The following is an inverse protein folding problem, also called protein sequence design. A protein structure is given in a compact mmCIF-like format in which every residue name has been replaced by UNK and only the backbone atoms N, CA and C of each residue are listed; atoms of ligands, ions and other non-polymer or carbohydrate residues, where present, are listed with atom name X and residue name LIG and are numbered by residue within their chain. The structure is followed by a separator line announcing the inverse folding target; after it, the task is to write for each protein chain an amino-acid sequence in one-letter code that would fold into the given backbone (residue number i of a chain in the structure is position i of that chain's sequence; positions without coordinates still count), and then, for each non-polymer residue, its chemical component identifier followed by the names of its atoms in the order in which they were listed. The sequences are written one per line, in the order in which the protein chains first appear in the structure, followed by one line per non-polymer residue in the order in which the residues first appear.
data_IF_479591042019
#
_entry.id   IF_479591042019
#
_cell.length_a   1.000
_cell.length_b   1.000
_cell.length_c   1.000
_cell.angle_alpha   90.00
_cell.angle_beta   90.00
_cell.angle_gamma   90.00
#
_symmetry.space_group_name_H-M   'P 1'
#
loop_
_entity.id
_entity.type
_entity.pdbx_description
1 polymer ?
#
# COMPACT_ATOMS: atom_id res chain seq x y z
N UNK A 1 -2.33 31.96 -1.49
CA UNK A 1 -1.20 31.13 -2.50
C UNK A 1 -0.65 30.33 -1.09
N UNK A 2 -1.51 29.73 -0.24
CA UNK A 2 -1.60 29.13 0.88
C UNK A 2 -2.74 27.73 1.08
N UNK A 3 -3.92 27.70 0.60
CA UNK A 3 -4.58 27.00 0.72
C UNK A 3 -4.91 26.29 -0.03
N UNK A 4 -4.36 25.92 -1.28
CA UNK A 4 -3.84 24.73 -2.23
C UNK A 4 -2.80 23.49 -2.06
N UNK A 5 -2.24 23.99 -1.09
CA UNK A 5 -1.34 22.89 -0.25
C UNK A 5 -2.01 22.43 0.91
N UNK A 6 -2.81 23.21 1.72
CA UNK A 6 -3.63 22.56 2.88
C UNK A 6 -5.04 21.57 2.53
N UNK A 7 -5.15 22.08 1.01
CA UNK A 7 -6.43 21.39 0.25
C UNK A 7 -5.81 19.94 0.14
N UNK A 8 -4.69 19.84 -0.60
CA UNK A 8 -3.84 18.36 -0.98
C UNK A 8 -3.76 18.07 0.74
N UNK A 9 -3.96 18.22 1.61
CA UNK A 9 -3.68 17.67 2.92
C UNK A 9 -4.84 17.45 3.53
N UNK A 10 -6.09 17.38 2.86
CA UNK A 10 -7.54 17.35 3.35
C UNK A 10 -7.68 15.63 2.75
N UNK A 11 -6.87 15.87 1.35
CA UNK A 11 -7.59 14.58 0.53
C UNK A 11 -6.48 13.19 0.79
N UNK A 12 -5.46 13.05 1.76
CA UNK A 12 -4.36 12.12 1.77
C UNK A 12 -5.35 11.21 2.79
N UNK A 13 -6.16 11.70 3.56
CA UNK A 13 -7.33 10.37 4.46
C UNK A 13 -8.15 9.88 3.35
N UNK A 14 -8.40 10.10 2.14
CA UNK A 14 -9.34 9.28 0.97
C UNK A 14 -8.32 8.31 0.39
N UNK A 15 -7.00 8.32 0.01
CA UNK A 15 -5.83 7.05 0.06
C UNK A 15 -5.96 5.95 1.47
N UNK A 16 -6.05 6.92 2.29
CA UNK A 16 -5.75 6.18 3.72
C UNK A 16 -7.44 5.63 4.31
N UNK A 17 -8.43 6.38 3.95
CA UNK A 17 -9.61 5.77 4.34
C UNK A 17 -9.91 4.36 3.26
N UNK A 18 -9.48 3.82 2.22
CA UNK A 18 -9.46 2.69 1.29
C UNK A 18 -8.80 1.76 2.38
N UNK A 19 -8.27 2.26 3.18
CA UNK A 19 -7.45 1.55 4.00
C UNK A 19 -8.28 0.44 5.39
N UNK A 20 -9.06 1.38 5.70
CA UNK A 20 -9.74 0.99 7.21
C UNK A 20 -10.94 0.37 7.09
N UNK A 21 -11.09 0.04 5.79
CA UNK A 21 -12.78 -1.15 5.57
C UNK A 21 -12.86 -2.61 5.67
N UNK A 22 -11.58 -3.11 6.51
CA UNK A 22 -11.64 -4.69 6.26
C UNK A 22 -10.22 -5.60 6.79
N UNK A 23 -10.34 -5.26 8.45
CA UNK A 23 -9.49 -6.05 9.31
C UNK A 23 -10.25 -6.44 10.29
N UNK A 24 -10.19 -7.87 10.06
CA UNK A 24 -11.05 -8.93 10.69
C UNK A 24 -10.22 -10.51 10.69
N UNK A 25 -9.68 -10.54 11.34
CA UNK A 25 -8.73 -11.31 11.77
C UNK A 25 -8.86 -13.00 12.35
N UNK A 26 -8.10 -13.77 11.94
CA UNK A 26 -9.34 -15.25 12.12
C UNK A 26 -8.18 -15.98 12.13
N UNK A 27 -6.88 -15.81 13.03
CA UNK A 27 -5.97 -17.56 12.82
C UNK A 27 -5.64 -17.83 14.59
N UNK A 28 -6.26 -19.22 14.76
CA UNK A 28 -6.59 -19.56 15.82
C UNK A 28 -4.74 -20.05 16.95
N UNK A 29 -4.86 -20.66 17.44
CA UNK A 29 -4.09 -21.06 18.94
C UNK A 29 -3.32 -21.89 19.03
N UNK A 30 -2.00 -22.46 19.40
CA UNK A 30 -1.20 -23.44 20.46
C UNK A 30 0.23 -22.98 20.21
N UNK A 31 0.98 -23.44 21.65
CA UNK A 31 0.83 -24.06 22.82
C UNK A 31 2.52 -24.18 23.06
N UNK A 32 2.13 -24.31 24.25
CA UNK A 32 3.46 -23.34 25.24
C UNK A 32 4.81 -24.45 25.32
N UNK A 33 6.04 -24.21 26.14
CA UNK A 33 6.99 -24.58 26.54
C UNK A 33 8.11 -23.31 26.90
N UNK A 34 8.54 -23.36 27.88
CA UNK A 34 9.38 -22.23 28.63
C UNK A 34 10.71 -22.77 28.91
N UNK A 35 12.35 -21.74 28.96
CA UNK A 35 13.09 -22.48 29.85
C UNK A 35 13.73 -21.29 29.77
N UNK A 36 13.97 -20.46 31.00
CA UNK A 36 14.54 -19.12 31.37
C UNK A 36 16.05 -19.01 31.43
N UNK A 37 16.16 -17.45 31.64
CA UNK A 37 17.60 -17.03 32.03
C UNK A 37 17.17 -15.35 31.86
N UNK A 38 16.91 -14.20 32.81
CA UNK A 38 17.87 -13.08 32.73
C UNK A 38 18.04 -11.69 31.79
N UNK A 39 17.25 -10.97 31.82
CA UNK A 39 17.36 -9.51 32.06
C UNK A 39 18.67 -8.77 31.00
N UNK A 40 18.27 -8.11 30.35
CA UNK A 40 18.24 -6.82 29.73
C UNK A 40 17.52 -6.07 29.43
N UNK A 41 16.88 -5.25 30.03
CA UNK A 41 15.40 -3.54 29.68
C UNK A 41 16.11 -3.37 28.44
N UNK A 42 15.52 -3.91 27.04
CA UNK A 42 15.60 -3.03 25.66
C UNK A 42 14.35 -3.16 25.73
N UNK A 43 13.49 -2.23 25.74
CA UNK A 43 11.88 -2.49 25.03
C UNK A 43 12.54 -2.64 23.64
N UNK A 44 13.16 -4.56 23.38
CA UNK A 44 12.18 -4.64 22.15
C UNK A 44 10.84 -4.12 21.57
N UNK A 45 11.20 -3.30 20.30
CA UNK A 45 9.88 -3.73 19.29
C UNK A 45 9.82 -5.06 18.87
N UNK A 46 9.37 -5.71 19.98
CA UNK A 46 8.64 -7.06 19.36
C UNK A 46 7.74 -6.87 18.70
N UNK A 47 7.68 -6.24 16.96
CA UNK A 47 6.87 -6.23 16.60
C UNK A 47 6.41 -7.40 16.09
N UNK A 48 5.22 -7.14 16.32
CA UNK A 48 4.10 -8.42 15.81
C UNK A 48 4.46 -8.40 14.04
N UNK A 49 4.90 -9.71 13.25
CA UNK A 49 5.08 -9.51 12.20
C UNK A 49 3.66 -9.54 11.62
N UNK A 50 2.84 -8.36 10.84
CA UNK A 50 2.02 -8.82 10.13
C UNK A 50 2.14 -9.50 9.37
N UNK A 51 1.90 -10.91 9.17
CA UNK A 51 1.83 -11.78 7.86
C UNK A 51 0.73 -10.69 7.15
N UNK A 52 1.07 -10.45 5.55
CA UNK A 52 0.83 -9.96 4.38
C UNK A 52 0.12 -10.84 3.15
N UNK A 53 -0.64 -11.16 3.49
CA UNK A 53 -1.83 -12.23 2.32
C UNK A 53 -1.49 -11.82 0.75
N UNK A 54 -1.23 -12.89 0.07
CA UNK A 54 -1.49 -12.30 -1.54
C UNK A 54 -2.52 -11.59 -1.89
N UNK A 55 -4.06 -12.00 -1.35
CA UNK A 55 -4.98 -11.36 -1.93
C UNK A 55 -5.02 -9.83 -1.09
N UNK A 56 -4.16 -9.37 0.17
CA UNK A 56 -4.47 -8.25 0.77
C UNK A 56 -3.59 -7.22 -0.29
N UNK A 57 -2.54 -7.90 -0.83
CA UNK A 57 -1.74 -7.20 -2.05
C UNK A 57 -2.30 -7.03 -3.30
N UNK A 58 -3.26 -7.81 -3.63
CA UNK A 58 -4.01 -7.28 -4.68
C UNK A 58 -4.98 -6.66 -4.58
N UNK A 59 -5.38 -6.00 -3.60
CA UNK A 59 -6.55 -5.42 -3.05
C UNK A 59 -5.91 -3.90 -2.73
N UNK A 60 -4.73 -4.24 -2.06
CA UNK A 60 -3.88 -2.65 -1.97
C UNK A 60 -3.56 -2.15 -3.46
N UNK A 61 -3.06 -2.83 -4.48
CA UNK A 61 -2.65 -2.79 -5.41
C UNK A 61 -3.90 -2.33 -6.45
N UNK A 62 -5.21 -2.67 -6.76
CA UNK A 62 -6.23 -1.80 -7.06
C UNK A 62 -6.60 -1.33 -6.67
N UNK A 63 -6.89 -0.82 -5.09
CA UNK A 63 -7.04 0.50 -4.20
C UNK A 63 -6.25 1.43 -4.61
N UNK A 64 -4.72 1.46 -4.69
CA UNK A 64 -3.49 2.22 -5.04
C UNK A 64 -3.92 2.68 -6.89
N UNK A 65 -4.18 2.06 -7.43
CA UNK A 65 -4.30 2.39 -8.81
C UNK A 65 -5.67 3.22 -8.93
N UNK A 66 -6.75 3.00 -8.59
CA UNK A 66 -8.10 4.07 -8.42
C UNK A 66 -7.58 5.28 -7.68
N UNK A 67 -7.15 5.26 -6.27
CA UNK A 67 -6.57 6.61 -5.66
C UNK A 67 -5.64 7.24 -6.42
N UNK A 68 -4.55 6.49 -7.67
CA UNK A 68 -3.82 7.62 -8.38
C UNK A 68 -4.99 8.05 -9.79
N UNK A 69 -5.80 7.16 -10.15
CA UNK A 69 -6.04 8.09 -11.10
C UNK A 69 -7.52 9.21 -10.57
N UNK A 70 -7.80 8.92 -9.33
CA UNK A 70 -8.28 10.43 -8.60
C UNK A 70 -8.10 11.14 -8.64
N UNK A 71 -6.34 10.96 -8.55
CA UNK A 71 -5.36 12.24 -7.49
C UNK A 71 -4.55 12.77 -8.90
N UNK A 72 -4.87 11.90 -10.23
CA UNK A 72 -3.71 12.05 -11.56
C UNK A 72 -3.75 13.63 -11.64
N UNK A 73 -4.55 14.13 -11.61
CA UNK A 73 -4.87 16.03 -12.01
C UNK A 73 -4.46 16.99 -11.36
N UNK A 74 -4.14 16.32 -9.54
CA UNK A 74 -3.51 17.12 -8.76
C UNK A 74 -2.28 16.88 -8.45
N UNK A 75 -1.67 15.67 -9.05
CA UNK A 75 -0.40 15.57 -8.92
C UNK A 75 0.12 15.81 -10.17
N UNK A 76 -0.34 16.17 -11.56
CA UNK A 76 0.55 16.51 -12.97
C UNK A 76 0.33 18.05 -12.36
N UNK A 77 -0.52 18.79 -11.46
CA UNK A 77 0.02 20.37 -11.08
C UNK A 77 1.35 20.12 -10.05
N UNK A 78 1.50 19.15 -9.30
CA UNK A 78 2.06 19.60 -8.02
C UNK A 78 3.56 19.39 -8.39
N UNK A 79 3.74 18.79 -9.70
CA UNK A 79 5.78 18.29 -10.47
C UNK A 79 6.23 19.43 -10.92
N UNK A 80 6.23 20.91 -10.40
CA UNK A 80 6.87 21.83 -10.51
C UNK A 80 8.87 22.07 -10.95
N UNK A 81 9.37 21.16 -10.95
CA UNK A 81 10.53 21.61 -10.89
C UNK A 81 11.75 20.80 -11.99
N UNK A 82 12.10 21.12 -12.84
CA UNK A 82 12.48 22.36 -13.41
C UNK A 82 11.07 22.93 -14.49
N UNK A 83 10.93 21.90 -14.99
CA UNK A 83 9.73 22.35 -16.20
C UNK A 83 8.44 21.26 -15.70
N UNK A 84 7.22 22.14 -15.87
CA UNK A 84 6.11 20.97 -15.34
C UNK A 84 5.62 19.93 -16.59
N UNK A 85 5.98 19.09 -15.58
CA UNK A 85 5.61 17.42 -16.16
C UNK A 85 4.59 17.44 -16.37
N UNK A 86 3.23 17.66 -16.96
CA UNK A 86 2.35 17.94 -16.84
C UNK A 86 1.16 15.98 -17.01
N UNK A 87 2.24 15.14 -17.07
CA UNK A 87 1.87 13.64 -17.10
C UNK A 87 2.20 12.88 -15.85
N UNK A 88 2.90 13.70 -14.92
CA UNK A 88 3.67 12.73 -13.96
C UNK A 88 2.18 12.26 -13.35
N UNK A 89 1.43 12.29 -13.26
CA UNK A 89 -0.02 11.61 -12.01
C UNK A 89 -0.31 11.00 -13.37
N UNK A 90 -0.54 11.25 -15.13
CA UNK A 90 -0.91 10.38 -15.66
C UNK A 90 0.18 8.73 -15.99
N UNK A 91 1.27 9.08 -15.65
CA UNK A 91 2.67 7.90 -15.66
C UNK A 91 2.44 7.06 -14.57
N UNK A 92 1.94 7.60 -13.04
CA UNK A 92 1.72 6.87 -12.03
C UNK A 92 0.37 6.09 -11.93
N UNK A 93 -0.67 7.00 -12.24
CA UNK A 93 -1.71 6.00 -13.15
C UNK A 93 -1.52 4.85 -13.79
N UNK A 94 -0.68 5.45 -15.09
CA UNK A 94 -1.51 4.13 -16.02
C UNK A 94 -0.13 3.19 -15.32
N UNK A 95 0.82 3.35 -14.53
CA UNK A 95 1.90 2.19 -14.31
C UNK A 95 1.28 1.68 -13.23
N UNK A 96 0.60 2.05 -12.13
CA UNK A 96 0.04 1.44 -11.32
C UNK A 96 -1.12 0.35 -11.32
N UNK A 97 -2.29 0.95 -12.66
CA UNK A 97 -3.01 0.14 -13.24
C UNK A 97 -2.82 -0.95 -13.91
N UNK A 98 -1.37 -0.69 -14.85
CA UNK A 98 -0.76 -1.94 -15.78
C UNK A 98 -0.51 -3.01 -14.39
N UNK A 99 -0.08 -2.44 -13.47
CA UNK A 99 0.79 -3.33 -12.55
C UNK A 99 -0.17 -4.00 -11.79
N UNK A 100 -1.43 -3.30 -11.41
CA UNK A 100 -2.48 -4.07 -10.89
C UNK A 100 -3.24 -5.46 -11.22
N UNK A 101 -3.73 -4.75 -12.97
CA UNK A 101 -4.12 -5.74 -13.71
C UNK A 101 -3.13 -6.61 -13.79
N UNK A 102 -2.25 -6.79 -14.06
CA UNK A 102 -1.15 -8.05 -14.67
C UNK A 102 -1.18 -8.84 -13.09
N UNK A 103 -1.02 -8.42 -11.78
CA UNK A 103 -1.26 -9.21 -10.55
C UNK A 103 -2.49 -9.59 -10.78
N UNK A 104 -3.74 -8.89 -10.77
CA UNK A 104 -5.45 -9.42 -10.91
C UNK A 104 -5.32 -10.67 -12.07
N UNK A 105 -4.34 -11.13 -13.04
CA UNK A 105 -4.29 -12.02 -13.83
C UNK A 105 -3.98 -13.13 -13.20
N UNK A 106 -2.76 -13.11 -12.74
CA UNK A 106 -1.84 -14.51 -11.90
C UNK A 106 -3.43 -14.97 -11.26
N UNK A 107 -2.98 -16.47 -10.81
CA UNK A 107 -3.58 -17.78 -10.34
C UNK A 107 -4.35 -16.99 -9.23
N UNK A 108 -5.20 -17.44 -8.53
CA UNK A 108 -5.63 -17.58 -7.03
C UNK A 108 -4.57 -17.72 -6.40
N UNK A 109 -3.95 -19.04 -6.21
CA UNK A 109 -3.64 -19.34 -5.75
C UNK A 109 -1.51 -19.27 -5.73
N UNK A 110 -1.54 -18.12 -6.46
CA UNK A 110 -0.02 -17.63 -5.83
C UNK A 110 0.56 -17.18 -5.14
N UNK A 111 1.87 -17.78 -4.95
CA UNK A 111 2.06 -16.64 -3.45
C UNK A 111 2.14 -15.59 -3.31
N UNK A 112 2.71 -14.75 -2.47
CA UNK A 112 2.50 -13.32 -2.11
C UNK A 112 4.22 -12.96 -2.78
N UNK A 113 5.15 -13.85 -3.17
CA UNK A 113 6.46 -13.46 -3.80
C UNK A 113 5.84 -13.53 -5.29
N UNK A 114 5.29 -14.26 -5.90
CA UNK A 114 4.52 -13.96 -7.35
C UNK A 114 3.84 -12.83 -7.77
N UNK A 115 3.02 -12.39 -6.55
CA UNK A 115 2.20 -11.34 -6.92
C UNK A 115 3.21 -9.76 -6.45
N UNK A 116 3.84 -9.80 -5.82
CA UNK A 116 4.93 -8.56 -5.25
C UNK A 116 5.94 -8.57 -6.71
N UNK A 117 6.46 -9.66 -6.98
CA UNK A 117 6.88 -9.77 -8.53
C UNK A 117 6.62 -8.74 -9.75
N UNK A 118 5.56 -10.01 -9.82
CA UNK A 118 4.19 -9.27 -11.11
C UNK A 118 3.88 -7.54 -10.99
N UNK A 119 3.66 -7.24 -9.45
CA UNK A 119 3.64 -5.78 -9.52
C UNK A 119 4.98 -4.54 -9.79
N UNK A 120 6.05 -5.44 -9.76
CA UNK A 120 7.03 -4.84 -9.89
C UNK A 120 7.62 -5.03 -11.34
N UNK A 121 7.48 -5.64 -12.17
CA UNK A 121 7.65 -6.03 -13.73
C UNK A 121 6.89 -4.66 -14.39
#
# INVERSE_FOLDING_TARGET
MLSRVEDARCRWEVVVAAFDGGMTDGVGSEGAAEHGGMAHGGATHGGMTQTMSPALLRDWAAASADGLEAARGEINDLNVFPIPDSDTGSNMAYTMRAAADAAAALPHDADIAAVARTLAD
#
